data_IF_224711027922
#
_entry.id   IF_224711027922
#
_cell.length_a   1.000
_cell.length_b   1.000
_cell.length_c   1.000
_cell.angle_alpha   90.00
_cell.angle_beta   90.00
_cell.angle_gamma   90.00
#
_symmetry.space_group_name_H-M   'P 1'
#
loop_
_entity.id
_entity.type
_entity.pdbx_description
1 polymer ?
#
# COMPACT_ATOMS: atom_id res chain seq x y z
N UNK A 1 -21.78 -12.60 -16.13
CA UNK A 1 -20.63 -11.80 -15.05
C UNK A 1 -20.78 -10.14 -15.57
N UNK A 2 -20.06 -9.29 -15.04
CA UNK A 2 -19.83 -7.92 -15.00
C UNK A 2 -19.70 -7.58 -16.24
N UNK A 3 -18.40 -8.30 -16.68
CA UNK A 3 -17.89 -8.14 -18.27
C UNK A 3 -19.19 -8.35 -19.92
N UNK A 4 -20.55 -9.42 -19.23
CA UNK A 4 -21.66 -8.36 -20.34
C UNK A 4 -21.88 -7.33 -20.71
N UNK A 5 -21.85 -6.37 -19.80
CA UNK A 5 -22.17 -5.54 -19.69
C UNK A 5 -21.01 -4.21 -20.53
N UNK A 6 -20.24 -4.84 -20.79
CA UNK A 6 -18.60 -3.50 -21.48
C UNK A 6 -19.19 -3.15 -22.79
N UNK A 7 -20.15 -4.07 -23.36
CA UNK A 7 -20.74 -3.38 -25.23
C UNK A 7 -21.56 -2.18 -24.77
N UNK A 8 -22.34 -1.72 -23.91
CA UNK A 8 -23.15 -0.95 -23.41
C UNK A 8 -22.26 0.54 -23.06
N UNK A 9 -21.27 0.56 -22.51
CA UNK A 9 -20.44 1.58 -21.91
C UNK A 9 -19.90 2.43 -23.13
N UNK A 10 -19.73 3.26 -23.10
CA UNK A 10 -18.91 4.37 -24.48
C UNK A 10 -17.76 3.97 -24.00
N UNK A 11 -17.27 3.92 -22.97
CA UNK A 11 -15.45 3.91 -22.28
C UNK A 11 -15.55 2.97 -21.49
N UNK A 12 -14.14 2.08 -21.53
CA UNK A 12 -13.43 1.65 -20.21
C UNK A 12 -12.82 2.13 -19.96
N UNK A 13 -12.57 2.28 -18.46
CA UNK A 13 -11.44 3.29 -18.27
C UNK A 13 -10.65 2.46 -17.28
N UNK A 14 -9.43 1.82 -17.43
CA UNK A 14 -8.61 1.28 -16.62
C UNK A 14 -7.55 2.98 -16.14
N UNK A 15 -7.06 1.99 -14.70
CA UNK A 15 -6.23 3.22 -13.62
C UNK A 15 -5.13 3.38 -14.64
N UNK A 16 -4.35 2.81 -15.77
CA UNK A 16 -2.88 2.57 -15.79
C UNK A 16 -3.08 2.44 -17.11
N UNK A 17 -2.01 3.46 -17.80
CA UNK A 17 -2.14 2.48 -19.62
C UNK A 17 -1.92 1.00 -19.62
N UNK A 18 -0.61 0.63 -18.90
CA UNK A 18 -0.29 -0.88 -18.34
C UNK A 18 -1.02 -1.73 -18.52
N UNK A 19 -2.30 -1.21 -17.17
CA UNK A 19 -3.30 -2.15 -16.98
C UNK A 19 -4.16 -2.29 -18.14
N UNK A 20 -4.45 -0.74 -18.92
CA UNK A 20 -5.36 -0.62 -20.17
C UNK A 20 -4.52 -2.09 -21.22
N UNK A 21 -3.16 -1.76 -21.05
CA UNK A 21 -2.64 -2.55 -22.64
C UNK A 21 -3.36 -4.66 -21.99
N UNK A 22 -3.07 -4.26 -20.95
CA UNK A 22 -3.25 -5.90 -20.10
C UNK A 22 -4.58 -6.14 -20.70
N UNK A 23 -5.70 -5.34 -19.94
CA UNK A 23 -7.13 -5.08 -19.99
C UNK A 23 -7.32 -5.80 -21.79
N UNK A 24 -7.11 -4.71 -22.65
CA UNK A 24 -7.18 -5.04 -23.85
C UNK A 24 -6.78 -6.57 -24.54
N UNK A 25 -5.54 -6.98 -24.02
CA UNK A 25 -5.28 -8.30 -24.85
C UNK A 25 -5.63 -9.37 -24.48
N UNK A 26 -6.30 -9.35 -22.84
CA UNK A 26 -7.41 -10.64 -22.18
C UNK A 26 -8.86 -9.99 -22.08
N UNK A 27 -9.47 -9.39 -22.45
CA UNK A 27 -10.95 -9.35 -22.53
C UNK A 27 -11.62 -8.33 -23.64
N UNK A 28 -10.77 -7.53 -24.80
CA UNK A 28 -10.73 -7.01 -25.27
C UNK A 28 -12.22 -8.16 -26.61
N UNK A 29 -12.78 -7.53 -27.10
CA UNK A 29 -13.79 -8.19 -28.46
C UNK A 29 -14.65 -7.20 -29.25
N UNK A 30 -15.00 -7.70 -30.52
CA UNK A 30 -15.13 -6.88 -31.53
C UNK A 30 -16.06 -5.64 -31.00
N UNK A 31 -16.83 -6.11 -30.14
CA UNK A 31 -17.75 -4.55 -29.33
C UNK A 31 -17.28 -3.73 -28.67
N UNK A 32 -16.12 -3.89 -28.07
CA UNK A 32 -15.01 -3.16 -27.09
C UNK A 32 -14.00 -3.02 -27.72
N UNK A 33 -13.18 -2.86 -28.35
CA UNK A 33 -11.46 -2.99 -28.62
C UNK A 33 -11.79 -1.25 -28.70
N UNK A 34 -12.39 -0.52 -29.04
CA UNK A 34 -12.03 0.93 -29.22
C UNK A 34 -12.33 1.89 -28.00
N UNK A 35 -12.79 1.15 -27.42
CA UNK A 35 -13.43 1.73 -25.75
C UNK A 35 -12.62 1.77 -24.58
N UNK A 36 -11.60 0.97 -25.24
CA UNK A 36 -10.57 0.92 -23.59
C UNK A 36 -9.67 2.34 -23.62
N UNK A 37 -9.93 3.15 -22.62
CA UNK A 37 -8.55 4.22 -21.89
C UNK A 37 -8.50 4.18 -20.74
N UNK A 38 -7.21 4.74 -20.64
CA UNK A 38 -6.63 4.87 -19.48
C UNK A 38 -6.48 6.77 -18.86
N UNK A 39 -6.75 6.18 -17.30
CA UNK A 39 -6.98 7.80 -16.34
C UNK A 39 -5.95 7.64 -14.76
N UNK A 40 -4.98 8.00 -14.97
CA UNK A 40 -3.71 7.74 -13.85
C UNK A 40 -5.02 8.66 -12.85
N UNK A 41 -4.67 7.66 -11.51
CA UNK A 41 -4.97 8.09 -10.12
C UNK A 41 -4.18 9.46 -9.89
N UNK A 42 -4.61 10.34 -9.54
CA UNK A 42 -4.36 11.75 -9.11
C UNK A 42 -4.05 11.33 -7.23
N UNK A 43 -3.44 12.09 -6.81
CA UNK A 43 -2.77 12.57 -5.51
C UNK A 43 -3.36 13.88 -5.01
N UNK A 44 -3.53 13.69 -4.02
CA UNK A 44 -3.77 15.16 -3.18
C UNK A 44 -2.62 15.37 -2.60
N UNK A 45 -1.79 16.85 -3.31
CA UNK A 45 -0.30 16.81 -3.08
C UNK A 45 -0.73 17.97 -1.78
N UNK A 46 -1.93 18.97 -1.79
CA UNK A 46 -1.81 19.81 -1.41
C UNK A 46 -2.21 19.13 0.75
N UNK A 47 -3.28 18.33 0.36
CA UNK A 47 -3.25 17.11 1.31
C UNK A 47 -2.28 16.56 2.33
N UNK A 48 -1.39 16.24 1.27
CA UNK A 48 0.42 15.50 1.94
C UNK A 48 1.05 16.65 2.46
N UNK A 49 1.31 17.75 1.62
CA UNK A 49 1.94 18.87 2.59
C UNK A 49 1.59 19.58 3.52
N UNK A 50 0.17 19.37 4.00
CA UNK A 50 -0.21 19.95 5.09
C UNK A 50 -0.26 19.12 6.52
N UNK A 51 0.01 17.56 5.74
CA UNK A 51 0.40 16.47 6.82
C UNK A 51 1.93 15.91 7.07
N UNK A 52 2.79 16.75 6.39
CA UNK A 52 4.03 16.17 6.68
C UNK A 52 4.41 16.77 8.16
N UNK A 53 3.90 17.90 8.43
CA UNK A 53 4.47 18.63 9.74
C UNK A 53 3.60 17.93 11.32
N UNK A 54 2.12 17.24 10.82
CA UNK A 54 1.39 16.72 11.97
C UNK A 54 2.34 15.27 12.45
N UNK A 55 3.03 15.53 13.64
CA UNK A 55 3.34 14.14 14.29
C UNK A 55 2.47 13.38 15.08
N UNK A 56 0.99 13.67 15.11
CA UNK A 56 -0.26 12.89 16.11
C UNK A 56 0.16 12.02 16.44
N UNK A 57 0.74 11.09 15.31
CA UNK A 57 0.68 9.66 15.67
C UNK A 57 2.12 9.25 16.53
N UNK A 58 3.22 10.01 16.87
CA UNK A 58 4.17 10.36 17.26
C UNK A 58 4.15 10.07 18.95
N UNK A 59 4.13 9.30 19.68
CA UNK A 59 3.67 9.84 21.28
C UNK A 59 5.14 9.51 21.75
N UNK A 60 5.19 10.16 23.02
CA UNK A 60 6.58 10.28 24.35
C UNK A 60 5.85 9.59 25.49
N UNK A 61 7.31 8.26 25.59
CA UNK A 61 7.10 6.95 26.28
C UNK A 61 8.38 6.88 27.17
N UNK A 62 8.53 7.53 27.89
CA UNK A 62 10.19 6.73 29.29
C UNK A 62 10.91 7.89 28.61
N UNK A 63 10.96 9.06 27.86
CA UNK A 63 11.65 9.84 26.99
C UNK A 63 12.09 9.26 25.65
N UNK A 64 11.38 8.25 25.39
CA UNK A 64 11.83 7.64 23.90
C UNK A 64 10.53 7.97 22.87
N UNK A 65 10.68 8.18 21.54
CA UNK A 65 9.49 8.42 20.77
C UNK A 65 9.07 6.90 20.32
N UNK A 66 8.01 7.02 20.44
CA UNK A 66 7.26 5.61 19.90
C UNK A 66 6.02 6.09 19.25
N UNK A 67 5.94 4.73 17.78
CA UNK A 67 4.29 4.63 17.39
C UNK A 67 3.66 3.62 18.41
N UNK A 68 2.52 4.15 18.62
CA UNK A 68 1.25 3.56 19.43
C UNK A 68 0.61 2.44 18.43
N UNK A 69 0.02 1.16 18.43
CA UNK A 69 -0.49 0.21 18.02
C UNK A 69 -1.12 -0.34 19.00
N UNK A 70 -2.51 -0.75 18.69
CA UNK A 70 -3.78 -1.40 19.20
C UNK A 70 -3.25 -3.32 19.28
N UNK A 71 -3.23 -4.20 19.90
CA UNK A 71 -2.81 -5.47 19.53
C UNK A 71 -4.20 -6.08 20.27
N UNK A 72 -5.00 -7.21 20.56
CA UNK A 72 -5.67 -7.83 21.24
C UNK A 72 -6.61 -6.89 22.49
N UNK A 73 -6.82 -5.71 21.84
CA UNK A 73 -7.43 -4.96 22.58
C UNK A 73 -6.59 -4.46 24.02
N UNK A 74 -5.15 -4.59 23.79
CA UNK A 74 -4.20 -4.18 24.42
C UNK A 74 -3.27 -3.07 23.91
N UNK A 75 -2.72 -1.69 24.31
CA UNK A 75 -2.17 -0.89 23.71
C UNK A 75 -1.11 -0.96 24.06
N UNK A 76 -0.04 -1.13 22.90
CA UNK A 76 1.45 -1.30 22.80
C UNK A 76 1.77 -0.19 21.79
N UNK A 77 3.35 -0.09 22.10
CA UNK A 77 4.42 0.78 21.84
C UNK A 77 5.32 0.46 21.00
N UNK A 78 5.73 0.56 20.23
CA UNK A 78 6.83 0.63 19.04
C UNK A 78 7.91 1.82 18.97
N UNK A 79 9.11 1.35 19.27
CA UNK A 79 10.47 3.11 19.15
C UNK A 79 10.35 2.78 17.57
N UNK A 80 10.31 4.60 17.57
CA UNK A 80 10.64 4.99 16.56
C UNK A 80 11.55 6.60 16.48
N UNK A 81 13.14 5.90 16.39
CA UNK A 81 14.17 6.96 16.63
C UNK A 81 14.26 7.56 15.59
N UNK A 82 14.61 9.11 15.93
CA UNK A 82 14.77 9.51 14.21
C UNK A 82 16.47 9.22 13.86
N UNK A 83 17.34 8.34 14.45
CA UNK A 83 18.29 7.73 13.82
C UNK A 83 18.63 6.32 13.55
N UNK A 84 17.07 5.56 13.32
CA UNK A 84 17.05 3.78 12.84
C UNK A 84 17.52 4.22 11.22
N UNK A 85 17.76 3.37 10.65
CA UNK A 85 17.64 3.40 8.94
C UNK A 85 16.04 2.60 8.71
N UNK A 86 15.30 3.45 8.34
CA UNK A 86 13.80 3.33 8.23
C UNK A 86 13.19 2.74 6.52
N UNK A 87 12.69 1.50 6.47
CA UNK A 87 11.72 1.15 5.35
C UNK A 87 10.54 1.05 5.90
N UNK A 88 10.16 1.32 5.36
CA UNK A 88 8.07 1.75 5.07
C UNK A 88 8.14 0.91 3.81
N UNK A 89 7.12 -0.12 3.93
CA UNK A 89 5.81 -0.79 3.16
C UNK A 89 4.50 -0.15 4.16
N UNK A 90 3.59 -0.24 2.72
CA UNK A 90 1.99 0.18 3.02
C UNK A 90 1.20 -0.89 1.94
N UNK A 91 -0.03 -1.31 2.17
CA UNK A 91 -0.66 -2.11 1.82
C UNK A 91 -1.43 -3.08 1.91
N UNK A 92 -2.63 -3.48 1.58
CA UNK A 92 -3.41 -4.70 2.23
C UNK A 92 -2.47 -5.83 2.70
N UNK A 93 -2.61 -6.35 3.69
CA UNK A 93 -1.51 -7.90 3.61
C UNK A 93 -2.32 -8.91 2.93
N UNK A 94 -2.26 -9.28 1.49
CA UNK A 94 -2.83 -10.36 1.10
C UNK A 94 -1.62 -10.71 0.05
N UNK A 95 -1.89 -12.18 -0.63
CA UNK A 95 -0.58 -12.59 -1.27
C UNK A 95 -0.16 -11.69 -2.34
N UNK A 96 -0.81 -11.42 -2.99
CA UNK A 96 -0.44 -10.46 -4.01
C UNK A 96 0.27 -8.76 -3.82
N UNK A 97 0.31 -9.19 -2.21
CA UNK A 97 1.49 -7.90 -2.20
C UNK A 97 2.82 -8.27 -1.81
N UNK A 98 2.90 -9.86 -1.15
CA UNK A 98 4.06 -10.23 -1.42
C UNK A 98 5.02 -9.78 -0.46
N UNK A 99 4.45 -9.39 1.03
CA UNK A 99 4.46 -9.10 2.72
C UNK A 99 5.77 -9.86 2.73
N UNK A 100 5.71 -11.24 2.48
CA UNK A 100 6.46 -12.40 3.36
C UNK A 100 7.74 -12.36 2.61
N UNK A 101 7.92 -12.30 1.42
CA UNK A 101 8.88 -12.10 0.59
C UNK A 101 9.94 -10.76 1.17
N UNK A 102 9.50 -9.82 0.76
CA UNK A 102 9.98 -8.49 1.75
C UNK A 102 10.08 -9.02 3.32
N UNK A 103 9.54 -9.41 3.86
CA UNK A 103 10.37 -9.96 5.40
C UNK A 103 11.20 -10.75 5.12
N UNK A 104 11.53 -11.81 4.06
CA UNK A 104 12.58 -12.58 3.84
C UNK A 104 13.63 -12.06 3.63
N UNK A 105 13.94 -11.24 2.52
CA UNK A 105 14.75 -10.43 1.88
C UNK A 105 15.51 -9.06 2.78
N UNK A 106 14.28 -9.29 3.79
CA UNK A 106 15.10 -7.64 4.93
C UNK A 106 16.00 -8.17 6.18
N UNK A 107 15.96 -9.74 6.44
CA UNK A 107 16.97 -10.70 7.39
C UNK A 107 18.46 -9.70 6.53
N UNK A 108 18.48 -9.75 5.44
CA UNK A 108 19.78 -9.47 5.14
C UNK A 108 20.29 -8.05 5.13
N UNK A 109 19.33 -7.30 5.02
CA UNK A 109 19.35 -5.51 5.37
C UNK A 109 19.66 -5.80 6.96
N UNK A 110 18.93 -6.17 8.17
CA UNK A 110 19.41 -6.41 8.92
C UNK A 110 21.08 -6.66 9.24
N UNK A 111 21.30 -8.05 8.31
CA UNK A 111 22.55 -8.04 8.88
C UNK A 111 23.58 -7.18 8.70
N UNK A 112 23.68 -6.47 7.60
CA UNK A 112 24.17 -5.62 6.93
C UNK A 112 24.46 -4.30 7.82
N UNK A 113 22.77 -4.08 8.27
CA UNK A 113 23.04 -2.50 8.84
C UNK A 113 21.73 -2.71 10.22
N UNK A 114 22.22 -3.48 11.64
CA UNK A 114 21.91 -3.67 12.78
C UNK A 114 20.45 -2.78 13.23
N UNK A 115 20.72 -1.25 12.83
CA UNK A 115 19.79 -0.18 12.96
C UNK A 115 19.12 -0.09 12.29
N UNK A 116 18.59 -0.93 10.89
CA UNK A 116 17.48 -0.76 9.51
C UNK A 116 16.05 -1.70 10.58
N UNK A 117 15.25 -0.72 10.15
CA UNK A 117 13.69 -1.21 10.96
C UNK A 117 12.93 -1.29 9.83
N UNK A 118 12.27 -2.44 9.54
CA UNK A 118 11.12 -2.48 8.54
C UNK A 118 9.66 -2.35 9.18
N UNK A 119 8.64 -1.19 9.12
CA UNK A 119 7.87 -1.05 8.44
C UNK A 119 6.62 -1.32 7.89
N UNK A 120 5.72 -2.21 8.30
CA UNK A 120 5.08 -2.43 7.37
C UNK A 120 3.52 -1.80 7.96
N UNK A 121 2.60 -1.45 7.49
CA UNK A 121 1.26 -0.43 7.48
C UNK A 121 0.50 -1.23 6.70
N UNK A 122 -0.83 -1.95 7.01
CA UNK A 122 -1.17 -2.25 6.17
C UNK A 122 -2.96 -3.34 7.20
N UNK A 123 -3.81 -3.54 6.75
CA UNK A 123 -4.83 -4.54 7.29
C UNK A 123 -5.22 -5.59 6.10
N UNK A 124 -5.30 -6.80 6.48
CA UNK A 124 -5.71 -7.98 5.59
C UNK A 124 -6.97 -8.89 6.39
N UNK A 125 -7.38 -9.36 4.98
CA UNK A 125 -8.59 -10.35 5.23
C UNK A 125 -8.40 -11.46 6.10
N UNK A 126 -7.65 -11.66 6.75
CA UNK A 126 -7.25 -12.52 7.75
C UNK A 126 -7.99 -11.86 9.20
N UNK A 127 -7.83 -11.16 9.18
CA UNK A 127 -7.58 -10.43 10.65
C UNK A 127 -8.81 -10.99 11.56
N UNK A 128 -9.93 -10.91 10.57
CA UNK A 128 -11.27 -11.12 11.55
C UNK A 128 -11.51 -12.60 11.50
N UNK A 129 -10.48 -13.30 10.67
CA UNK A 129 -10.94 -15.04 10.54
C UNK A 129 -10.21 -16.26 12.05
#
# INVERSE_FOLDING_TARGET
GVMSLYPYYDKLVSVSEVTKQENVKKIANRKTKDKFKSSMNTINLDRIYNLVDEDNDIFMKNGERVIVREQDKQITSVPFHKADFKVMTMGRLSPEKGFDNLIQAFSGVVEANPNAKLYILGDGPLKNQ
#
